data_IF_556825019075
#
_entry.id   IF_556825019075
#
_cell.length_a   1.000
_cell.length_b   1.000
_cell.length_c   1.000
_cell.angle_alpha   90.00
_cell.angle_beta   90.00
_cell.angle_gamma   90.00
#
_symmetry.space_group_name_H-M   'P 1'
#
loop_
_entity.id
_entity.type
_entity.pdbx_description
1 polymer ?
#
# COMPACT_ATOMS: atom_id res chain seq x y z
N UNK A 1 -3.75 6.87 16.03
CA UNK A 1 -2.52 5.81 15.61
C UNK A 1 -1.61 5.79 14.46
N UNK A 2 -0.37 6.37 15.23
CA UNK A 2 0.30 6.82 13.94
C UNK A 2 0.56 7.93 13.82
N UNK A 3 -0.16 9.17 14.70
CA UNK A 3 -0.03 10.03 14.43
C UNK A 3 1.06 11.09 14.46
N UNK A 4 2.45 10.33 14.51
CA UNK A 4 3.67 10.84 14.89
C UNK A 4 4.45 10.31 13.27
N UNK A 5 4.25 9.55 12.39
CA UNK A 5 4.31 8.64 11.52
C UNK A 5 5.16 9.84 10.79
N UNK A 6 5.36 10.54 10.51
CA UNK A 6 5.93 11.64 9.51
C UNK A 6 7.22 11.78 10.54
N UNK A 7 7.38 12.16 11.82
CA UNK A 7 8.46 12.47 12.19
C UNK A 7 9.33 11.41 13.07
N UNK A 8 8.42 10.33 13.18
CA UNK A 8 8.91 8.80 13.74
C UNK A 8 8.99 7.85 13.00
N UNK A 9 10.30 7.57 12.97
CA UNK A 9 10.34 6.04 12.37
C UNK A 9 10.20 4.61 12.56
N UNK A 10 9.80 4.36 13.56
CA UNK A 10 9.31 3.20 14.58
C UNK A 10 7.78 3.36 13.86
N UNK A 11 7.28 4.43 14.76
CA UNK A 11 5.88 4.68 13.95
C UNK A 11 5.57 4.78 12.28
N UNK A 12 6.19 4.90 11.81
CA UNK A 12 6.27 4.98 9.90
C UNK A 12 6.40 2.99 9.82
N UNK A 13 7.60 2.66 10.32
CA UNK A 13 7.63 0.98 10.20
C UNK A 13 6.24 0.46 10.48
N UNK A 14 5.68 0.65 11.97
CA UNK A 14 4.34 0.16 12.59
C UNK A 14 3.24 0.21 11.30
N UNK A 15 3.16 1.59 10.91
CA UNK A 15 2.09 2.14 10.30
C UNK A 15 2.04 0.80 8.70
N UNK A 16 3.67 1.02 8.41
CA UNK A 16 3.97 -0.26 7.01
C UNK A 16 3.21 -1.52 7.21
N UNK A 17 3.71 -2.40 8.59
CA UNK A 17 3.42 -3.48 8.62
C UNK A 17 2.02 -3.58 9.37
N UNK A 18 1.23 -2.83 10.08
CA UNK A 18 0.01 -2.97 9.67
C UNK A 18 -0.90 -3.19 8.49
N UNK A 19 -0.18 -2.10 7.57
CA UNK A 19 -1.22 -2.51 6.29
C UNK A 19 -0.55 -3.66 5.48
N UNK A 20 0.59 -3.89 5.60
CA UNK A 20 0.75 -5.39 4.88
C UNK A 20 0.16 -6.26 5.85
N UNK A 21 -0.15 -6.57 7.03
CA UNK A 21 -0.76 -7.36 7.88
C UNK A 21 -2.14 -7.39 7.69
N UNK A 22 -2.63 -6.45 7.63
CA UNK A 22 -4.48 -6.21 6.56
C UNK A 22 -4.69 -6.98 5.23
N UNK A 23 -3.26 -6.78 4.56
CA UNK A 23 -3.28 -7.19 3.42
C UNK A 23 -3.34 -8.80 3.37
N UNK A 24 -2.66 -9.34 3.80
CA UNK A 24 -2.10 -10.75 3.80
C UNK A 24 -3.51 -11.44 4.73
N UNK A 25 -3.91 -11.15 5.72
CA UNK A 25 -5.13 -11.07 6.58
C UNK A 25 -6.42 -11.30 5.49
N UNK A 26 -6.68 -10.24 4.95
CA UNK A 26 -7.67 -9.83 3.74
C UNK A 26 -7.44 -11.02 2.46
N UNK A 27 -6.13 -11.33 1.73
CA UNK A 27 -6.00 -11.76 1.02
C UNK A 27 -6.21 -13.93 1.29
N UNK A 28 -5.75 -14.19 2.50
CA UNK A 28 -6.36 -15.42 3.25
C UNK A 28 -7.81 -15.75 3.41
N UNK A 29 -8.65 -14.71 3.35
CA UNK A 29 -10.32 -14.52 4.09
C UNK A 29 -10.72 -14.58 2.47
N UNK A 30 -10.30 -14.30 1.71
CA UNK A 30 -10.87 -14.37 -0.03
C UNK A 30 -10.14 -15.57 -0.35
N UNK A 31 -9.86 -16.22 -0.11
CA UNK A 31 -8.73 -17.63 -0.55
C UNK A 31 -8.17 -17.35 -1.71
N UNK A 32 -7.81 -16.41 -1.74
CA UNK A 32 -6.85 -15.81 -2.93
C UNK A 32 -5.00 -16.12 -2.58
N UNK A 33 -5.05 -17.17 -3.39
CA UNK A 33 -3.04 -17.89 -3.50
C UNK A 33 -2.54 -16.63 -3.25
N UNK A 34 -1.83 -16.69 -1.70
CA UNK A 34 -0.58 -15.35 -1.22
C UNK A 34 0.36 -15.48 -1.94
N UNK A 35 1.00 -16.63 -2.39
CA UNK A 35 2.14 -16.74 -3.36
C UNK A 35 2.46 -16.19 -4.76
N UNK A 36 0.88 -15.56 -5.44
CA UNK A 36 0.70 -15.00 -6.37
C UNK A 36 1.51 -13.54 -6.25
N UNK A 37 1.39 -12.89 -4.85
CA UNK A 37 1.80 -11.75 -4.69
C UNK A 37 3.19 -11.09 -4.05
N UNK A 38 3.64 -9.96 -4.89
CA UNK A 38 5.16 -9.79 -4.36
C UNK A 38 4.77 -8.13 -3.49
N UNK A 39 5.13 -7.97 -2.58
CA UNK A 39 5.36 -7.09 -0.88
C UNK A 39 6.18 -7.39 -0.74
N UNK A 40 6.80 -5.82 -0.21
CA UNK A 40 6.43 -4.44 -0.88
C UNK A 40 6.71 -4.87 -2.07
N UNK A 41 6.52 -4.17 -3.14
CA UNK A 41 6.52 -4.31 -4.76
C UNK A 41 7.44 -2.74 -4.59
N UNK A 42 7.30 -1.72 -4.64
CA UNK A 42 8.09 -0.37 -4.40
C UNK A 42 9.18 -0.26 -3.41
N UNK A 43 10.20 -1.08 -3.45
CA UNK A 43 11.10 -0.95 -2.07
C UNK A 43 12.55 -0.25 -2.83
N UNK A 44 12.62 1.09 -2.45
CA UNK A 44 13.89 1.77 -3.09
C UNK A 44 15.09 1.74 -1.73
N UNK A 45 16.22 1.32 -2.20
CA UNK A 45 16.90 1.90 -0.86
C UNK A 45 18.46 2.58 -1.70
N UNK A 46 18.48 3.16 -0.50
CA UNK A 46 20.06 3.84 -1.26
C UNK A 46 21.21 3.07 -1.41
N UNK A 47 22.33 3.53 -1.91
CA UNK A 47 23.24 2.12 -2.49
C UNK A 47 24.30 1.59 -1.18
N UNK A 48 23.76 1.98 -0.15
CA UNK A 48 24.62 1.22 0.88
C UNK A 48 23.28 0.50 1.74
N UNK A 49 21.96 0.16 1.61
CA UNK A 49 21.31 -0.34 2.06
C UNK A 49 20.45 0.18 2.59
N UNK A 50 20.38 1.44 2.73
CA UNK A 50 19.27 1.99 3.62
C UNK A 50 18.01 2.20 2.95
N UNK A 51 16.66 2.06 3.59
CA UNK A 51 15.16 2.04 3.36
C UNK A 51 15.34 3.73 2.71
N UNK A 52 14.72 3.89 1.39
CA UNK A 52 14.43 5.52 1.14
C UNK A 52 12.84 5.61 1.77
N UNK A 53 12.94 6.05 2.53
CA UNK A 53 11.20 6.21 3.29
C UNK A 53 10.77 6.67 2.11
N UNK A 54 10.27 8.24 2.35
CA UNK A 54 9.50 9.10 1.25
C UNK A 54 9.60 8.61 0.05
N UNK A 55 10.87 7.69 -0.61
CA UNK A 55 10.71 7.61 -2.00
C UNK A 55 9.95 6.11 -1.90
N UNK A 56 9.16 5.61 -1.55
CA UNK A 56 8.25 4.62 -1.36
C UNK A 56 7.59 4.70 -0.81
N UNK A 57 5.47 4.02 -1.39
CA UNK A 57 4.32 4.36 -1.09
C UNK A 57 4.58 3.39 0.35
N UNK A 58 3.83 4.50 1.45
CA UNK A 58 3.28 3.05 2.78
C UNK A 58 2.62 1.50 2.61
N UNK A 59 2.00 1.13 1.30
CA UNK A 59 1.77 -0.33 1.14
C UNK A 59 2.10 0.15 -0.34
N UNK A 60 2.64 -1.04 -1.31
CA UNK A 60 2.70 -1.50 -2.35
C UNK A 60 2.68 -2.92 -2.55
N UNK A 61 1.71 -3.43 -3.66
CA UNK A 61 1.81 -4.81 -4.02
C UNK A 61 1.84 -4.68 -5.29
N UNK A 62 2.26 -6.23 -5.86
CA UNK A 62 2.10 -6.51 -7.18
C UNK A 62 1.47 -8.00 -7.32
N UNK A 63 0.44 -8.29 -8.12
CA UNK A 63 0.27 -9.52 -8.66
C UNK A 63 0.78 -9.87 -9.93
N UNK A 64 1.50 -11.23 -9.42
CA UNK A 64 2.91 -11.43 -10.38
C UNK A 64 2.08 -12.58 -11.71
N UNK A 65 1.00 -12.81 -11.50
CA UNK A 65 0.08 -13.48 -12.38
C UNK A 65 -0.76 -12.68 -13.66
N UNK A 66 -1.21 -11.08 -13.35
CA UNK A 66 -2.08 -10.40 -13.79
C UNK A 66 -1.53 -9.54 -13.73
N UNK A 67 -0.37 -9.20 -13.50
CA UNK A 67 0.53 -7.95 -13.82
C UNK A 67 -0.19 -6.66 -12.94
N UNK A 68 -1.41 -6.38 -12.38
CA UNK A 68 -1.71 -5.83 -11.56
C UNK A 68 -0.88 -5.48 -10.17
N UNK A 69 -0.98 -4.03 -10.30
CA UNK A 69 -0.36 -3.53 -9.39
C UNK A 69 -1.04 -2.57 -8.32
N UNK A 70 -1.29 -2.29 -7.19
CA UNK A 70 -1.57 -1.66 -5.83
C UNK A 70 -0.66 -0.92 -5.16
N UNK A 71 -0.80 0.46 -5.13
CA UNK A 71 0.00 1.38 -3.90
C UNK A 71 -1.26 2.04 -3.57
N UNK A 72 -0.58 2.41 -2.29
CA UNK A 72 -1.38 3.72 -1.83
C UNK A 72 -0.22 4.25 -1.06
N UNK A 73 -0.29 5.52 -1.27
CA UNK A 73 0.37 6.74 -0.99
C UNK A 73 -0.76 7.51 0.15
N UNK A 74 -0.07 8.23 1.61
CA UNK A 74 -0.42 9.06 2.58
C UNK A 74 -0.02 10.40 2.43
N UNK A 75 -0.76 10.96 2.07
CA UNK A 75 -0.99 12.92 2.04
C UNK A 75 -1.51 13.13 3.27
N UNK A 76 -1.08 14.36 4.38
CA UNK A 76 -2.22 14.64 5.25
C UNK A 76 -2.11 15.78 4.76
N UNK A 77 -2.36 16.41 3.39
CA UNK A 77 -2.46 17.55 3.33
C UNK A 77 -3.97 17.86 2.29
N UNK A 78 -4.44 16.44 2.35
CA UNK A 78 -5.74 15.72 1.12
C UNK A 78 -6.54 15.85 2.48
N UNK A 79 -7.76 15.91 2.01
CA UNK A 79 -9.27 15.74 3.35
C UNK A 79 -9.86 14.32 2.28
N UNK A 80 -9.82 14.21 1.15
CA UNK A 80 -10.59 13.06 0.51
C UNK A 80 -9.95 12.33 0.22
N UNK A 81 -10.58 11.00 -0.08
CA UNK A 81 -9.98 9.38 -0.51
C UNK A 81 -9.79 9.55 -1.65
N UNK A 82 -9.26 9.41 -2.74
CA UNK A 82 -8.81 9.76 -3.98
C UNK A 82 -8.35 8.62 -4.54
N UNK A 83 -8.49 7.73 -5.85
CA UNK A 83 -7.92 6.58 -6.40
C UNK A 83 -7.80 7.05 -7.73
N UNK A 84 -7.06 6.30 -8.77
CA UNK A 84 -6.96 6.61 -10.17
C UNK A 84 -6.34 4.92 -10.73
N UNK A 85 -6.39 4.58 -12.06
CA UNK A 85 -5.63 3.81 -12.81
C UNK A 85 -4.16 4.76 -13.17
N UNK A 86 -2.92 4.28 -13.00
CA UNK A 86 -1.84 4.79 -13.80
C UNK A 86 -1.62 5.00 -14.91
N UNK A 87 -1.72 5.99 -15.57
CA UNK A 87 -2.01 6.45 -17.63
C UNK A 87 -1.62 5.92 -18.02
N UNK A 88 0.46 5.43 -17.63
CA UNK A 88 1.41 4.45 -18.64
C UNK A 88 0.91 3.23 -18.84
N UNK A 89 0.21 2.48 -17.81
CA UNK A 89 0.34 1.35 -18.16
C UNK A 89 -1.19 0.34 -17.88
N UNK A 90 -2.28 1.14 -17.22
CA UNK A 90 -3.21 0.72 -16.64
C UNK A 90 -3.43 -0.19 -15.62
N UNK A 91 -2.27 -0.88 -15.19
CA UNK A 91 -2.12 -1.79 -14.31
C UNK A 91 -2.38 -1.64 -13.14
N UNK A 92 -1.76 -0.20 -12.90
CA UNK A 92 -1.61 0.17 -11.05
C UNK A 92 -2.98 0.80 -11.12
N UNK A 93 -3.65 0.49 -9.43
CA UNK A 93 -4.19 1.26 -8.91
C UNK A 93 -3.61 2.14 -7.95
N UNK A 94 -3.84 3.34 -7.55
CA UNK A 94 -2.91 4.23 -6.78
C UNK A 94 -4.02 4.38 -6.07
N UNK A 95 -4.07 4.31 -4.88
CA UNK A 95 -5.12 5.10 -3.70
C UNK A 95 -4.25 6.15 -3.27
N UNK A 96 -4.78 6.96 -2.86
CA UNK A 96 -4.60 8.40 -2.16
C UNK A 96 -4.95 8.91 -1.03
N UNK A 97 -4.93 9.57 0.26
CA UNK A 97 -5.81 9.90 0.72
C UNK A 97 -4.72 10.14 2.37
N UNK A 98 -5.33 10.63 3.86
CA UNK A 98 -4.35 10.84 4.71
C UNK A 98 -4.44 9.44 5.53
N UNK A 99 -3.95 9.99 6.67
CA UNK A 99 -4.29 9.00 8.07
C UNK A 99 -5.36 8.67 8.59
N UNK A 100 -6.28 9.43 8.52
CA UNK A 100 -7.86 9.89 9.12
C UNK A 100 -8.77 8.72 7.86
N UNK A 101 -8.76 8.69 6.74
CA UNK A 101 -8.96 7.83 6.00
C UNK A 101 -8.35 6.14 5.85
N UNK A 102 -7.94 5.73 6.83
CA UNK A 102 -7.27 4.87 6.56
C UNK A 102 -8.33 3.44 6.59
N UNK A 103 -9.53 3.78 6.80
CA UNK A 103 -10.49 2.57 7.10
C UNK A 103 -11.02 2.47 5.73
N UNK A 104 -11.35 3.58 5.19
CA UNK A 104 -11.79 3.62 3.25
C UNK A 104 -10.60 3.27 2.64
N UNK A 105 -9.29 3.49 2.77
CA UNK A 105 -8.18 2.91 2.58
C UNK A 105 -8.58 1.58 2.29
N UNK A 106 -8.44 0.83 3.82
CA UNK A 106 -8.49 -0.73 3.31
C UNK A 106 -9.90 -1.40 3.20
N UNK A 107 -10.49 -0.78 2.86
CA UNK A 107 -11.75 -1.00 2.30
C UNK A 107 -11.71 -1.12 0.73
N UNK A 108 -10.75 -0.20 0.62
CA UNK A 108 -10.21 -0.43 -1.21
C UNK A 108 -9.16 -1.48 -1.93
N UNK A 109 -8.37 -1.76 -0.80
CA UNK A 109 -7.59 -2.65 -0.92
C UNK A 109 -8.55 -4.11 -0.79
N UNK A 110 -9.43 -4.05 0.17
CA UNK A 110 -10.15 -5.45 0.18
C UNK A 110 -11.11 -5.36 -1.15
N UNK A 111 -11.25 -4.42 -1.71
CA UNK A 111 -12.41 -4.30 -3.36
C UNK A 111 -11.45 -4.74 -4.34
N UNK A 112 -10.40 -4.51 -4.00
CA UNK A 112 -9.19 -4.88 -5.36
C UNK A 112 -8.52 -5.91 -5.11
N UNK A 113 -8.33 -6.86 -4.20
CA UNK A 113 -8.19 -7.97 -3.60
C UNK A 113 -9.02 -9.02 -4.54
N UNK A 114 -10.47 -8.30 -4.34
CA UNK A 114 -11.89 -9.19 -4.38
C UNK A 114 -11.87 -9.58 -5.88
N UNK A 115 -11.17 -8.52 -6.59
CA UNK A 115 -11.14 -8.64 -8.02
C UNK A 115 -9.92 -9.55 -8.93
N UNK A 116 -9.18 -9.82 -8.03
CA UNK A 116 -8.20 -10.64 -8.62
C UNK A 116 -8.13 -12.12 -8.91
#
# INVERSE_FOLDING_TARGET
MFDDYLSNKDSYFQLEQDFYKFFYLEVQKNEVASEIFKAPYYNTFFSNGTPFMDGNPIFSVRNEVSGQILRVVLDEEVDELSSYQDKEAGCELVIFGNLSLMDEIKKMISAWIKAQ
#
